data_IF_622271808408
#
_entry.id   IF_622271808408
#
_cell.length_a   1.000
_cell.length_b   1.000
_cell.length_c   1.000
_cell.angle_alpha   90.00
_cell.angle_beta   90.00
_cell.angle_gamma   90.00
#
_symmetry.space_group_name_H-M   'P 1'
#
loop_
_entity.id
_entity.type
_entity.pdbx_description
1 polymer ?
#
# COMPACT_ATOMS: atom_id res chain seq x y z
N UNK A 1 -43.00 1.76 -36.55
CA UNK A 1 -42.24 0.37 -35.62
C UNK A 1 -42.75 -0.73 -36.94
N UNK A 2 -41.66 -0.82 -37.93
CA UNK A 2 -41.92 -1.90 -38.91
C UNK A 2 -42.23 -3.42 -38.99
N UNK A 3 -43.59 -3.71 -39.29
CA UNK A 3 -43.61 -5.17 -39.21
C UNK A 3 -42.78 -6.27 -39.55
N UNK A 4 -42.18 -6.95 -38.67
CA UNK A 4 -41.30 -7.96 -39.14
C UNK A 4 -40.19 -7.28 -37.94
N UNK A 5 -40.12 -6.38 -37.65
CA UNK A 5 -38.72 -5.16 -36.84
C UNK A 5 -38.97 -5.10 -35.88
N UNK A 6 -38.15 -5.26 -34.89
CA UNK A 6 -37.70 -5.04 -32.87
C UNK A 6 -36.71 -4.58 -33.17
N UNK A 7 -36.30 -3.48 -32.31
CA UNK A 7 -35.22 -2.80 -31.83
C UNK A 7 -34.81 -3.62 -30.35
N UNK A 8 -34.10 -3.89 -30.32
CA UNK A 8 -33.67 -4.83 -29.13
C UNK A 8 -32.39 -4.41 -28.77
N UNK A 9 -32.07 -3.70 -27.20
CA UNK A 9 -31.12 -3.35 -26.48
C UNK A 9 -30.90 -4.56 -25.51
N UNK A 10 -29.67 -4.89 -25.50
CA UNK A 10 -28.75 -5.43 -24.79
C UNK A 10 -27.91 -5.01 -23.25
N UNK A 11 -28.55 -5.13 -22.08
CA UNK A 11 -27.66 -4.40 -21.14
C UNK A 11 -26.62 -5.67 -20.73
N UNK A 12 -25.84 -4.98 -21.08
CA UNK A 12 -24.43 -5.98 -21.48
C UNK A 12 -23.64 -6.10 -20.08
N UNK A 13 -23.38 -4.39 -19.56
CA UNK A 13 -23.33 -4.62 -18.10
C UNK A 13 -23.80 -5.08 -17.10
N UNK A 14 -24.89 -4.84 -16.89
CA UNK A 14 -25.97 -5.48 -16.21
C UNK A 14 -25.78 -7.08 -15.87
N UNK A 15 -25.84 -7.40 -17.18
CA UNK A 15 -25.58 -9.18 -17.47
C UNK A 15 -24.24 -9.53 -16.83
N UNK A 16 -23.40 -8.97 -17.19
CA UNK A 16 -21.96 -9.26 -16.47
C UNK A 16 -21.76 -8.81 -15.22
N UNK A 17 -22.18 -7.71 -14.73
CA UNK A 17 -22.12 -7.37 -13.62
C UNK A 17 -22.63 -8.53 -12.21
N UNK A 18 -23.86 -9.10 -13.01
CA UNK A 18 -25.18 -10.35 -12.48
C UNK A 18 -23.78 -11.64 -12.14
N UNK A 19 -22.93 -11.87 -13.79
CA UNK A 19 -22.67 -13.03 -13.88
C UNK A 19 -21.47 -13.28 -12.39
N UNK A 20 -20.71 -11.97 -13.05
CA UNK A 20 -19.68 -12.03 -11.90
C UNK A 20 -19.85 -11.61 -10.47
N UNK A 21 -20.91 -11.12 -10.20
CA UNK A 21 -21.25 -11.17 -8.68
C UNK A 21 -21.81 -12.65 -7.94
N UNK A 22 -22.69 -13.53 -9.19
CA UNK A 22 -22.57 -15.18 -8.85
C UNK A 22 -21.54 -15.91 -9.08
N UNK A 23 -20.36 -15.68 -9.97
CA UNK A 23 -19.30 -16.40 -9.88
C UNK A 23 -18.47 -15.92 -8.43
N UNK A 24 -18.48 -14.88 -7.95
CA UNK A 24 -17.83 -14.17 -6.72
C UNK A 24 -18.50 -15.34 -5.31
N UNK A 25 -19.78 -15.16 -5.35
CA UNK A 25 -20.67 -15.81 -4.35
C UNK A 25 -20.04 -17.45 -4.20
N UNK A 26 -19.73 -17.89 -5.60
CA UNK A 26 -19.19 -19.83 -5.62
C UNK A 26 -17.73 -19.76 -5.20
N UNK A 27 -16.95 -18.94 -5.15
CA UNK A 27 -15.85 -18.95 -4.81
C UNK A 27 -15.61 -18.81 -3.36
N UNK A 28 -14.47 -19.96 -2.94
CA UNK A 28 -14.20 -19.52 -2.01
C UNK A 28 -12.90 -18.48 -1.71
N UNK A 29 -13.20 -18.19 -0.53
CA UNK A 29 -11.78 -17.22 0.08
C UNK A 29 -10.39 -17.85 0.06
N UNK A 30 -9.69 -16.52 -0.02
CA UNK A 30 -8.19 -17.74 0.61
C UNK A 30 -7.46 -15.74 1.14
N UNK A 31 -6.34 -16.25 1.95
CA UNK A 31 -5.68 -15.53 3.23
C UNK A 31 -5.00 -14.75 1.87
N UNK A 32 -4.95 -13.15 2.19
CA UNK A 32 -4.17 -12.68 0.85
C UNK A 32 -2.65 -12.33 1.58
N UNK A 33 -1.97 -13.69 1.47
CA UNK A 33 -0.35 -14.03 1.20
C UNK A 33 0.18 -13.83 0.25
N UNK A 34 1.49 -13.86 0.18
CA UNK A 34 2.34 -13.69 -0.70
C UNK A 34 1.89 -15.45 -1.49
N UNK A 35 2.06 -16.26 -0.79
CA UNK A 35 1.94 -17.84 -1.09
C UNK A 35 0.68 -17.71 -2.22
N UNK A 36 -0.25 -17.24 -1.51
CA UNK A 36 -1.38 -17.75 -2.21
C UNK A 36 -1.64 -16.90 -3.01
N UNK A 37 -1.25 -15.23 -3.69
CA UNK A 37 -1.03 -14.17 -4.42
C UNK A 37 -0.07 -14.87 -5.72
N UNK A 38 1.14 -15.55 -5.24
CA UNK A 38 2.00 -16.11 -6.29
C UNK A 38 1.49 -17.59 -7.08
N UNK A 39 0.12 -18.43 -6.77
CA UNK A 39 -0.50 -19.06 -7.28
C UNK A 39 -1.55 -18.51 -8.18
N UNK A 40 -1.53 -17.45 -8.03
CA UNK A 40 -2.57 -16.97 -9.26
C UNK A 40 -1.68 -16.18 -10.53
N UNK A 41 -2.87 -16.98 -11.50
CA UNK A 41 -2.18 -15.91 -13.03
C UNK A 41 -2.52 -14.24 -13.10
N UNK A 42 -1.07 -14.20 -13.27
CA UNK A 42 -1.11 -12.69 -14.22
C UNK A 42 -1.49 -12.30 -15.25
N UNK A 43 -2.81 -12.21 -15.12
CA UNK A 43 -3.71 -12.25 -16.20
C UNK A 43 -4.70 -10.76 -16.01
N UNK A 44 -5.50 -10.73 -17.05
CA UNK A 44 -6.04 -9.31 -16.59
C UNK A 44 -7.37 -9.91 -16.19
N UNK A 45 -8.32 -8.62 -14.78
CA UNK A 45 -9.42 -9.09 -14.38
C UNK A 45 -9.24 -8.67 -13.28
N UNK A 46 -10.44 -8.89 -12.40
CA UNK A 46 -11.07 -8.26 -11.06
C UNK A 46 -10.60 -8.88 -9.94
N UNK A 47 -10.76 -8.30 -8.84
CA UNK A 47 -10.64 -8.96 -7.45
C UNK A 47 -11.31 -7.94 -6.50
N UNK A 48 -11.68 -8.87 -5.19
CA UNK A 48 -12.33 -7.96 -4.26
C UNK A 48 -11.42 -8.75 -2.50
N UNK A 49 -10.95 -7.78 -1.72
CA UNK A 49 -10.18 -8.13 -0.38
C UNK A 49 -11.81 -8.12 0.34
N UNK A 50 -11.30 -9.08 1.56
CA UNK A 50 -12.53 -9.26 2.36
C UNK A 50 -12.10 -9.28 3.76
N UNK A 51 -12.74 -8.55 4.82
CA UNK A 51 -12.13 -8.92 6.15
C UNK A 51 -13.56 -9.23 6.76
N UNK A 52 -13.17 -10.13 7.31
CA UNK A 52 -14.44 -11.04 8.21
C UNK A 52 -15.55 -11.39 7.19
N UNK A 53 -15.59 -11.84 6.64
CA UNK A 53 -15.97 -12.34 5.09
C UNK A 53 -16.55 -11.32 4.26
N UNK A 54 -16.75 -9.98 4.94
CA UNK A 54 -16.76 -8.89 4.59
C UNK A 54 -16.30 -8.26 3.17
N UNK A 55 -16.98 -7.29 1.75
CA UNK A 55 -16.32 -6.84 1.26
C UNK A 55 -15.27 -5.35 1.36
N UNK A 56 -14.36 -5.38 1.98
CA UNK A 56 -13.97 -4.08 1.79
C UNK A 56 -13.44 -3.29 0.91
N UNK A 57 -12.88 -3.98 -0.19
CA UNK A 57 -12.11 -3.16 -1.26
C UNK A 57 -12.61 -4.28 -2.48
N UNK A 58 -12.48 -3.46 -3.87
CA UNK A 58 -12.72 -4.09 -4.97
C UNK A 58 -11.42 -3.28 -6.26
N UNK A 59 -10.80 -3.83 -6.47
CA UNK A 59 -10.15 -3.65 -7.71
C UNK A 59 -9.49 -4.34 -9.19
N UNK A 60 -9.41 -3.38 -9.70
CA UNK A 60 -9.10 -4.32 -11.14
C UNK A 60 -7.49 -4.13 -11.26
N UNK A 61 -6.77 -5.12 -12.57
CA UNK A 61 -5.95 -4.90 -13.22
C UNK A 61 -5.79 -3.77 -14.06
N UNK A 62 -4.88 -3.49 -14.54
CA UNK A 62 -4.68 -2.51 -16.16
C UNK A 62 -3.80 -2.96 -16.74
N UNK A 63 -3.05 -2.49 -17.69
CA UNK A 63 -2.18 -3.31 -19.07
C UNK A 63 -0.69 -3.55 -18.24
N UNK A 64 -0.42 -2.71 -17.61
CA UNK A 64 1.16 -2.77 -17.15
C UNK A 64 0.81 -3.64 -15.42
N UNK A 65 -0.08 -4.19 -14.91
CA UNK A 65 -0.04 -5.24 -13.58
C UNK A 65 -1.18 -5.83 -13.96
N UNK A 66 -1.02 -7.21 -13.95
CA UNK A 66 -2.18 -8.30 -14.14
C UNK A 66 -2.29 -8.44 -12.00
N UNK A 67 -3.42 -10.03 -11.99
CA UNK A 67 -4.19 -9.91 -10.75
C UNK A 67 -2.89 -10.25 -10.01
N UNK A 68 -2.04 -10.97 -10.03
CA UNK A 68 -0.80 -11.58 -9.26
C UNK A 68 -0.28 -10.61 -9.06
N UNK A 69 0.13 -9.55 -9.46
CA UNK A 69 1.09 -8.12 -9.18
C UNK A 69 0.13 -7.13 -8.57
N UNK A 70 -0.82 -7.14 -8.97
CA UNK A 70 -1.69 -6.20 -7.66
C UNK A 70 -1.84 -6.86 -6.69
N UNK A 71 -2.59 -8.53 -6.98
CA UNK A 71 -2.63 -8.74 -5.17
C UNK A 71 -1.55 -8.91 -4.47
N UNK A 72 -0.32 -9.15 -4.97
CA UNK A 72 0.62 -9.33 -4.80
C UNK A 72 1.56 -7.70 -3.85
N UNK A 73 1.13 -7.08 -4.08
CA UNK A 73 1.43 -5.84 -3.57
C UNK A 73 0.28 -5.18 -2.36
N UNK A 74 -1.03 -5.83 -2.59
CA UNK A 74 -1.59 -5.51 -1.38
C UNK A 74 -1.38 -6.51 -0.51
N UNK A 75 -1.10 -7.76 -0.08
CA UNK A 75 -0.34 -8.41 0.36
C UNK A 75 1.05 -8.06 1.06
N UNK A 76 1.77 -6.96 0.26
CA UNK A 76 2.74 -6.74 0.84
C UNK A 76 2.43 -5.17 1.89
N UNK A 77 1.51 -4.15 1.08
CA UNK A 77 1.16 -3.44 1.83
C UNK A 77 0.42 -3.31 3.31
N UNK A 78 -1.04 -4.17 3.40
CA UNK A 78 -1.49 -4.51 4.57
C UNK A 78 -0.27 -4.93 5.76
N UNK A 79 1.11 -5.52 5.87
CA UNK A 79 2.12 -6.36 6.62
C UNK A 79 2.61 -4.92 7.25
N UNK A 80 3.26 -5.15 8.24
CA UNK A 80 3.22 -4.19 9.44
C UNK A 80 2.40 -2.94 9.44
N UNK A 81 1.72 -3.45 9.76
CA UNK A 81 0.08 -2.39 9.98
C UNK A 81 -0.26 -2.89 11.33
N UNK A 82 -0.59 -1.49 12.39
CA UNK A 82 -1.18 -1.75 13.49
C UNK A 82 -2.71 -1.99 13.11
N UNK A 83 -3.14 -2.85 14.27
CA UNK A 83 -4.74 -3.49 14.30
C UNK A 83 -5.14 -3.78 13.13
N UNK A 84 -4.41 -4.63 12.04
CA UNK A 84 -4.46 -5.35 11.02
C UNK A 84 -3.57 -6.23 10.84
N UNK A 85 -4.14 -7.73 10.86
CA UNK A 85 -3.22 -9.32 11.20
C UNK A 85 -3.85 -9.18 9.19
N UNK A 86 -2.35 -9.80 8.16
CA UNK A 86 -2.72 -9.90 6.96
C UNK A 86 -3.16 -11.17 6.85
N UNK A 87 -3.43 -12.51 8.21
CA UNK A 87 -4.30 -13.56 7.75
C UNK A 87 -5.42 -13.40 8.02
N UNK A 88 -6.49 -12.04 8.40
CA UNK A 88 -7.67 -11.64 9.12
C UNK A 88 -8.33 -10.90 7.15
N UNK A 89 -7.41 -10.80 6.31
CA UNK A 89 -7.63 -10.24 4.96
C UNK A 89 -7.07 -11.42 4.20
N UNK A 90 -8.68 -11.20 3.22
CA UNK A 90 -8.51 -12.65 2.24
C UNK A 90 -9.08 -11.80 1.11
N UNK A 91 -9.02 -12.59 0.02
CA UNK A 91 -9.25 -11.82 -1.59
C UNK A 91 -9.90 -13.33 -2.56
N UNK A 92 -10.95 -12.67 -3.35
CA UNK A 92 -11.32 -13.53 -4.74
C UNK A 92 -10.78 -12.90 -5.87
N UNK A 93 -10.46 -13.34 -6.89
CA UNK A 93 -10.22 -13.04 -8.41
C UNK A 93 -10.52 -13.81 -9.07
N UNK A 94 -10.93 -12.87 -10.38
CA UNK A 94 -11.53 -13.51 -11.66
C UNK A 94 -10.91 -12.75 -12.89
N UNK A 95 -10.71 -13.80 -13.41
CA UNK A 95 -10.13 -13.16 -15.28
C UNK A 95 -11.12 -12.71 -15.87
N UNK A 96 -10.94 -11.50 -16.46
CA UNK A 96 -12.32 -10.98 -17.74
C UNK A 96 -11.71 -10.99 -18.82
N UNK A 97 -12.29 -11.75 -19.57
CA UNK A 97 -11.60 -12.04 -21.23
C UNK A 97 -12.00 -10.58 -21.79
N UNK A 98 -13.25 -9.76 -21.72
CA UNK A 98 -14.05 -8.71 -22.67
C UNK A 98 -13.68 -7.65 -21.55
N UNK A 99 -12.46 -6.88 -21.54
CA UNK A 99 -12.13 -5.93 -20.52
C UNK A 99 -12.67 -4.56 -20.80
N UNK A 100 -12.65 -4.76 -22.01
CA UNK A 100 -12.17 -2.92 -22.99
C UNK A 100 -13.09 -2.33 -22.82
N UNK A 101 -14.57 -2.79 -22.87
CA UNK A 101 -15.48 -1.65 -23.24
C UNK A 101 -16.40 -1.26 -21.67
N UNK A 102 -16.12 -1.91 -20.75
CA UNK A 102 -16.88 -1.68 -19.10
C UNK A 102 -16.00 -1.21 -17.74
N UNK A 103 -16.91 -0.08 -16.69
CA UNK A 103 -15.82 0.07 -15.64
C UNK A 103 -16.37 -0.67 -14.79
N UNK A 104 -15.90 -2.02 -14.31
CA UNK A 104 -16.47 -3.38 -13.84
C UNK A 104 -15.69 -3.14 -12.39
N UNK A 105 -15.29 -2.23 -12.03
CA UNK A 105 -14.77 -1.94 -10.96
C UNK A 105 -15.80 -1.06 -10.44
N UNK A 106 -16.26 -0.24 -11.41
CA UNK A 106 -17.16 0.66 -10.34
C UNK A 106 -18.61 0.29 -10.42
N UNK A 107 -19.21 -0.62 -11.25
CA UNK A 107 -20.22 -1.15 -10.95
C UNK A 107 -19.95 -2.31 -9.27
N UNK A 108 -19.11 -2.55 -9.77
CA UNK A 108 -19.02 -4.26 -8.41
C UNK A 108 -18.89 -3.25 -7.23
N UNK A 109 -18.14 -1.89 -7.10
CA UNK A 109 -18.11 -0.72 -6.20
C UNK A 109 -19.97 -0.69 -5.29
N UNK A 110 -20.04 -0.08 -6.08
CA UNK A 110 -21.62 0.37 -6.29
C UNK A 110 -22.99 -0.74 -6.09
N UNK A 111 -22.40 -2.24 -6.53
CA UNK A 111 -23.43 -3.26 -6.32
C UNK A 111 -22.88 -3.23 -4.74
N UNK A 112 -21.51 -3.41 -3.92
CA UNK A 112 -21.10 -4.29 -2.80
C UNK A 112 -22.01 -2.66 -1.96
N UNK A 113 -21.36 -2.06 -2.08
CA UNK A 113 -21.55 -0.75 -1.03
C UNK A 113 -23.51 -0.74 -1.07
N UNK A 114 -24.30 -1.12 -2.04
CA UNK A 114 -25.66 -1.02 -1.61
C UNK A 114 -26.04 -2.48 -0.88
N UNK A 115 -25.48 -3.77 -1.09
CA UNK A 115 -26.32 -4.43 -1.04
C UNK A 115 -25.27 -5.64 0.33
N UNK A 116 -24.02 -5.13 0.60
CA UNK A 116 -23.23 -6.02 1.25
C UNK A 116 -22.47 -4.85 2.93
N UNK A 117 -22.92 -3.86 2.18
CA UNK A 117 -22.46 -2.81 3.40
C UNK A 117 -20.86 -1.87 2.65
N UNK A 118 -20.27 -1.12 3.42
CA UNK A 118 -19.46 -0.46 2.81
C UNK A 118 -18.06 -0.69 1.88
N UNK A 119 -18.01 -1.23 0.80
CA UNK A 119 -16.84 -0.95 0.39
C UNK A 119 -15.22 0.19 0.69
N UNK A 120 -15.55 0.27 2.08
CA UNK A 120 -14.83 1.68 2.46
C UNK A 120 -13.28 1.38 2.20
N UNK A 121 -12.46 0.94 1.60
CA UNK A 121 -11.33 0.98 1.64
C UNK A 121 -10.56 1.67 0.26
N UNK A 122 -12.01 1.28 -0.94
CA UNK A 122 -11.84 1.89 -2.04
C UNK A 122 -11.72 3.63 -2.19
N UNK A 123 -12.51 4.38 -1.27
CA UNK A 123 -12.38 5.77 -0.61
C UNK A 123 -11.39 6.24 0.42
N UNK A 124 -10.59 5.12 1.07
CA UNK A 124 -9.84 5.45 2.48
C UNK A 124 -8.26 6.10 2.16
N UNK A 125 -7.81 5.68 0.81
CA UNK A 125 -6.68 6.01 0.54
C UNK A 125 -5.62 4.58 0.48
N UNK A 126 -6.00 3.30 0.76
CA UNK A 126 -5.56 2.49 0.64
C UNK A 126 -5.07 1.70 -0.65
N UNK A 127 -5.08 2.02 -2.23
CA UNK A 127 -5.00 1.64 -3.33
C UNK A 127 -4.20 3.12 -3.47
N UNK A 128 -3.56 4.17 -2.94
CA UNK A 128 -3.03 5.11 -3.57
C UNK A 128 -1.80 5.41 -3.37
N UNK A 129 -1.46 6.05 -4.35
CA UNK A 129 0.22 5.93 -4.31
C UNK A 129 1.12 7.10 -3.59
N UNK A 130 2.12 7.08 -2.88
CA UNK A 130 2.97 7.81 -2.41
C UNK A 130 2.80 9.23 -3.25
N UNK A 131 2.03 10.60 -2.26
CA UNK A 131 1.74 11.39 -3.27
C UNK A 131 2.94 13.15 -2.68
N UNK A 132 3.92 12.58 -2.28
CA UNK A 132 4.96 13.34 -2.48
C UNK A 132 5.03 14.46 -1.26
N UNK A 133 6.11 15.30 -1.34
CA UNK A 133 6.56 15.78 -0.05
C UNK A 133 5.40 16.60 0.34
N UNK A 134 5.14 17.33 -1.23
CA UNK A 134 3.90 18.74 -0.87
C UNK A 134 2.35 18.57 -0.26
N UNK A 135 2.96 16.85 0.20
CA UNK A 135 1.53 16.42 0.58
C UNK A 135 1.64 15.56 1.97
N UNK A 136 2.75 15.59 2.92
CA UNK A 136 3.01 15.35 4.06
C UNK A 136 2.54 16.39 4.55
N UNK A 137 1.84 17.90 4.67
CA UNK A 137 1.20 18.29 5.61
C UNK A 137 -0.47 18.08 5.73
N UNK A 138 -1.10 17.44 4.78
CA UNK A 138 -2.53 17.45 4.16
C UNK A 138 -3.18 16.48 5.43
N UNK A 139 -4.34 17.26 6.14
CA UNK A 139 -4.89 16.39 7.12
C UNK A 139 -5.47 15.10 6.70
N UNK A 140 -5.17 14.74 7.46
CA UNK A 140 -5.71 12.74 7.62
C UNK A 140 -6.87 13.08 7.76
N UNK A 141 -7.85 12.38 7.23
CA UNK A 141 -9.23 11.90 6.88
C UNK A 141 -9.22 11.02 8.21
N UNK A 142 -9.83 10.85 9.77
CA UNK A 142 -10.12 10.32 10.56
C UNK A 142 -10.61 8.64 10.25
N UNK A 143 -11.50 8.84 8.89
CA UNK A 143 -11.59 7.11 8.50
C UNK A 143 -10.94 6.56 7.44
N UNK A 144 -9.89 7.06 7.26
CA UNK A 144 -8.89 6.90 6.38
C UNK A 144 -8.16 5.89 6.86
N UNK A 145 -7.37 4.57 5.57
CA UNK A 145 -6.88 3.44 5.54
C UNK A 145 -6.38 3.65 6.99
N UNK A 146 -4.86 4.51 6.46
CA UNK A 146 -3.31 4.45 7.54
C UNK A 146 -4.19 5.29 8.79
N UNK A 147 -4.92 5.83 8.99
CA UNK A 147 -5.53 6.17 10.31
C UNK A 147 -6.12 5.28 11.24
N UNK A 148 -6.91 4.35 10.26
CA UNK A 148 -6.97 3.39 11.15
C UNK A 148 -6.25 2.03 11.51
N UNK A 149 -5.03 1.66 10.11
CA UNK A 149 -4.39 1.02 10.35
C UNK A 149 -2.97 1.64 9.89
N UNK A 150 -2.57 1.94 10.87
CA UNK A 150 -0.89 2.68 11.28
C UNK A 150 0.07 2.01 10.84
N UNK A 151 1.19 2.50 10.55
CA UNK A 151 2.44 2.02 10.30
C UNK A 151 3.13 0.99 11.59
N UNK A 152 3.27 0.56 11.53
CA UNK A 152 4.18 -0.45 12.74
C UNK A 152 5.84 -0.42 12.88
N UNK A 153 5.83 0.80 13.45
CA UNK A 153 7.66 0.70 13.87
C UNK A 153 8.51 -0.05 14.34
N UNK A 154 7.37 -0.76 15.55
CA UNK A 154 8.36 -1.80 16.56
C UNK A 154 7.89 -3.32 15.93
N UNK A 155 7.58 -3.38 14.83
CA UNK A 155 7.36 -4.79 14.09
C UNK A 155 8.71 -5.32 13.94
N UNK A 156 9.29 -6.38 13.70
CA UNK A 156 10.69 -7.04 13.75
C UNK A 156 10.93 -6.78 12.21
N UNK A 157 12.47 -6.00 12.30
CA UNK A 157 12.63 -6.23 10.47
C UNK A 157 14.27 -6.66 10.65
N UNK A 158 14.56 -7.47 9.97
CA UNK A 158 15.74 -7.87 9.48
C UNK A 158 16.73 -7.01 7.89
N UNK A 159 17.33 -6.24 8.60
CA UNK A 159 17.75 -5.26 7.45
C UNK A 159 19.14 -6.01 7.26
N UNK A 160 19.44 -6.29 5.60
CA UNK A 160 20.27 -6.29 4.99
C UNK A 160 21.66 -5.35 5.28
N UNK A 161 22.07 -5.07 6.35
CA UNK A 161 23.23 -4.53 6.58
C UNK A 161 23.98 -4.65 7.83
N UNK A 162 24.69 -4.60 8.54
CA UNK A 162 25.80 -4.56 9.79
C UNK A 162 26.01 -3.80 10.14
N UNK A 163 26.14 -2.30 9.64
CA UNK A 163 26.11 -1.06 9.68
C UNK A 163 27.76 -0.84 9.23
N UNK A 164 28.43 -0.30 9.61
CA UNK A 164 29.86 0.14 8.93
C UNK A 164 29.90 0.78 7.60
N UNK A 165 28.66 1.31 7.17
CA UNK A 165 28.68 1.85 5.73
C UNK A 165 27.63 3.30 6.04
N UNK A 166 27.34 3.90 4.97
CA UNK A 166 26.82 5.50 4.63
C UNK A 166 25.33 5.57 5.39
N UNK A 167 25.10 6.19 5.96
CA UNK A 167 23.55 6.25 6.48
C UNK A 167 22.63 6.36 5.28
N UNK A 168 22.94 6.58 4.16
CA UNK A 168 22.24 6.22 2.83
C UNK A 168 22.07 4.49 2.35
N UNK A 169 22.96 4.31 2.55
CA UNK A 169 22.84 2.49 2.64
C UNK A 169 22.32 2.04 3.29
N UNK A 170 22.65 1.97 4.67
CA UNK A 170 21.52 2.01 5.69
C UNK A 170 20.10 2.34 5.49
N UNK A 171 19.55 2.96 4.99
CA UNK A 171 18.24 3.60 4.81
C UNK A 171 17.94 2.82 3.53
N UNK A 172 18.67 2.29 2.51
CA UNK A 172 18.44 1.93 1.56
C UNK A 172 18.20 0.31 1.86
N UNK A 173 19.03 -0.47 2.61
CA UNK A 173 18.30 -1.11 3.11
C UNK A 173 17.10 -1.40 3.66
N UNK A 174 17.54 -0.56 4.63
CA UNK A 174 15.86 -1.12 5.33
C UNK A 174 14.66 -0.76 4.29
N UNK A 175 14.44 0.50 2.91
CA UNK A 175 13.50 0.33 2.48
C UNK A 175 13.20 -0.74 1.99
N UNK A 176 13.94 -1.80 1.84
CA UNK A 176 13.83 -2.86 0.58
C UNK A 176 13.03 -3.94 1.73
N UNK A 177 12.47 -3.66 2.94
CA UNK A 177 12.07 -4.56 4.09
C UNK A 177 10.87 -4.03 4.20
N UNK A 178 10.50 -2.40 4.02
CA UNK A 178 9.62 -1.96 4.89
C UNK A 178 8.57 -2.11 3.46
N UNK A 179 7.27 -2.35 4.22
CA UNK A 179 5.77 -2.34 3.17
C UNK A 179 4.85 -1.41 3.17
N UNK A 180 5.75 0.11 3.33
CA UNK A 180 5.53 1.31 3.54
C UNK A 180 6.53 2.22 3.24
N UNK A 181 6.29 3.55 2.84
CA UNK A 181 7.22 4.67 2.12
C UNK A 181 8.40 4.74 3.01
N UNK A 182 9.40 4.82 3.08
CA UNK A 182 10.34 5.67 3.24
C UNK A 182 10.85 6.45 2.93
N UNK A 183 10.67 8.33 2.67
CA UNK A 183 11.55 8.82 2.15
C UNK A 183 12.51 10.02 3.41
N UNK A 184 13.46 9.38 2.27
CA UNK A 184 14.89 10.64 3.23
C UNK A 184 14.78 11.67 1.77
N UNK A 185 15.34 12.80 2.53
CA UNK A 185 15.68 13.85 1.67
C UNK A 185 17.00 13.79 1.12
N UNK A 186 16.63 14.16 -0.44
CA UNK A 186 17.52 13.80 -1.14
C UNK A 186 18.58 15.29 -1.70
N UNK A 187 19.28 15.52 -2.49
CA UNK A 187 20.50 16.10 -2.64
C UNK A 187 20.03 17.42 -3.54
N UNK A 188 18.22 18.28 -3.66
CA UNK A 188 17.61 18.53 -4.27
C UNK A 188 18.16 18.98 -5.63
N UNK A 189 18.79 17.79 -6.50
CA UNK A 189 18.81 18.22 -8.02
C UNK A 189 17.91 17.66 -8.57
N UNK A 190 17.47 17.26 -9.98
CA UNK A 190 16.89 16.28 -10.71
C UNK A 190 17.05 14.95 -10.97
N UNK A 191 18.02 14.38 -9.83
CA UNK A 191 18.05 12.89 -9.73
C UNK A 191 17.99 12.76 -8.52
N UNK A 192 17.73 11.69 -8.26
CA UNK A 192 16.89 10.82 -6.96
C UNK A 192 18.49 10.68 -6.15
N UNK A 193 18.92 11.26 -6.04
CA UNK A 193 20.53 11.09 -5.24
C UNK A 193 20.05 11.43 -3.40
N UNK A 194 20.67 10.80 -2.94
CA UNK A 194 20.89 10.84 -1.39
C UNK A 194 21.03 12.21 -1.23
N UNK A 195 20.51 13.16 -0.05
CA UNK A 195 21.56 14.10 0.56
C UNK A 195 22.98 14.24 1.08
N UNK A 196 23.73 14.96 0.78
CA UNK A 196 25.43 14.75 0.97
C UNK A 196 25.45 14.11 2.98
N UNK A 197 24.63 14.86 3.44
CA UNK A 197 24.69 14.53 5.22
C UNK A 197 24.61 13.04 5.06
N UNK A 198 23.76 12.20 4.73
CA UNK A 198 23.22 10.75 4.47
C UNK A 198 24.50 10.12 3.90
N UNK A 199 25.30 10.65 2.69
CA UNK A 199 26.12 10.01 2.30
C UNK A 199 27.88 10.01 3.07
N UNK A 200 27.97 11.27 3.46
CA UNK A 200 28.97 11.30 4.69
C UNK A 200 29.14 10.78 6.07
N UNK A 201 27.70 10.33 6.34
CA UNK A 201 27.70 10.11 7.95
C UNK A 201 28.19 8.64 7.97
N UNK A 202 28.89 8.02 8.34
CA UNK A 202 28.81 6.40 8.63
C UNK A 202 28.12 6.18 10.18
N UNK A 203 27.41 5.13 9.52
CA UNK A 203 26.71 4.27 10.81
C UNK A 203 27.86 3.59 11.31
N UNK A 204 28.11 3.40 12.58
CA UNK A 204 29.13 2.62 13.06
C UNK A 204 28.68 1.25 12.67
N UNK A 205 29.25 -0.13 13.02
CA UNK A 205 28.92 -1.31 12.89
C UNK A 205 28.24 -1.80 13.87
N UNK A 206 27.12 -2.72 13.81
CA UNK A 206 26.08 -2.76 14.57
C UNK A 206 26.61 -4.00 15.92
N UNK A 207 26.64 -3.30 17.19
CA UNK A 207 27.36 -4.11 17.98
C UNK A 207 26.15 -4.94 18.55
N UNK A 208 24.61 -5.00 18.72
CA UNK A 208 23.86 -5.59 18.20
C UNK A 208 22.93 -4.68 17.10
N UNK A 209 22.53 -5.68 16.19
CA UNK A 209 21.74 -5.32 15.12
C UNK A 209 20.33 -5.17 15.44
N UNK A 210 19.71 -3.64 14.68
CA UNK A 210 18.62 -3.30 14.93
C UNK A 210 17.01 -4.69 14.99
N UNK A 211 16.58 -4.45 15.28
CA UNK A 211 15.61 -5.21 15.60
C UNK A 211 14.28 -5.15 14.93
N UNK A 212 13.89 -3.59 15.15
CA UNK A 212 12.73 -3.04 14.47
C UNK A 212 13.70 -1.44 13.64
N UNK A 213 12.43 -0.82 13.04
CA UNK A 213 12.22 0.04 12.01
C UNK A 213 12.75 1.42 12.73
N UNK A 214 12.43 1.41 14.12
CA UNK A 214 12.36 2.94 15.09
C UNK A 214 13.79 2.76 15.36
N UNK A 215 14.77 1.23 15.68
CA UNK A 215 15.62 1.11 16.07
C UNK A 215 16.88 1.58 15.30
N UNK A 216 16.16 1.33 13.79
CA UNK A 216 17.31 1.65 12.46
C UNK A 216 17.60 3.05 12.11
N UNK A 217 15.99 3.97 12.01
CA UNK A 217 16.23 4.87 12.53
C UNK A 217 16.84 5.76 13.21
N UNK A 218 16.67 5.13 14.37
CA UNK A 218 17.49 6.04 16.05
C UNK A 218 19.03 6.07 15.48
N UNK A 219 19.67 4.70 14.58
CA UNK A 219 21.16 4.55 14.91
C UNK A 219 21.71 5.30 13.32
N UNK A 220 20.66 5.53 12.74
CA UNK A 220 20.77 6.48 11.36
C UNK A 220 21.04 8.29 12.14
N UNK A 221 20.03 8.40 12.95
CA UNK A 221 19.77 9.44 13.16
C UNK A 221 21.08 10.07 14.07
N UNK A 222 21.50 9.21 15.10
CA UNK A 222 22.31 9.30 16.22
C UNK A 222 23.68 9.68 15.14
N UNK A 223 24.06 9.66 13.92
CA UNK A 223 24.94 9.96 13.43
C UNK A 223 25.18 10.90 12.05
N UNK A 224 24.00 11.59 12.49
CA UNK A 224 23.39 12.49 11.55
C UNK A 224 23.69 14.45 12.06
N UNK A 225 24.35 15.04 11.13
CA UNK A 225 24.82 16.38 11.70
C UNK A 225 22.85 16.59 12.33
N UNK A 226 23.09 18.00 13.32
CA UNK A 226 22.36 18.75 14.07
C UNK A 226 21.09 19.29 12.95
N UNK A 227 19.98 19.05 13.05
CA UNK A 227 18.40 19.35 12.26
C UNK A 227 18.08 18.50 11.54
N UNK A 228 18.45 17.41 12.10
CA UNK A 228 17.45 16.24 10.73
C UNK A 228 16.68 15.66 11.80
N UNK A 229 15.37 15.41 11.34
CA UNK A 229 14.54 14.64 12.36
C UNK A 229 13.46 13.77 10.91
N UNK A 230 13.54 12.63 11.73
CA UNK A 230 12.59 11.12 11.33
C UNK A 230 11.11 11.31 12.00
N UNK A 231 10.10 11.38 11.29
CA UNK A 231 8.65 11.57 11.43
C UNK A 231 8.18 10.42 10.74
N UNK A 232 7.45 9.84 11.70
CA UNK A 232 6.39 8.65 11.67
C UNK A 232 5.26 9.30 11.21
N UNK A 233 4.77 9.00 9.61
CA UNK A 233 3.32 9.85 9.26
C UNK A 233 2.39 8.25 9.36
N UNK A 234 1.22 8.37 9.48
CA UNK A 234 0.11 6.88 9.41
C UNK A 234 0.60 5.71 9.17
N UNK A 235 0.69 6.29 7.12
CA UNK A 235 0.85 5.45 6.50
C UNK A 235 2.25 5.30 5.90
N UNK A 236 3.76 6.24 6.34
CA UNK A 236 4.90 6.43 5.76
C UNK A 236 6.01 7.20 6.85
N UNK A 237 7.12 6.90 6.80
CA UNK A 237 8.61 7.38 7.34
C UNK A 237 8.77 8.28 6.33
N UNK A 238 9.28 9.94 6.82
CA UNK A 238 9.65 10.98 6.40
C UNK A 238 10.85 11.38 7.16
N UNK A 239 12.02 11.57 6.74
CA UNK A 239 13.26 11.73 6.85
C UNK A 239 13.96 12.79 6.42
N UNK A 240 13.84 13.92 7.02
CA UNK A 240 14.04 15.57 6.37
C UNK A 240 14.92 16.53 7.68
N UNK A 241 15.61 17.88 6.91
CA UNK A 241 16.30 18.23 7.49
C UNK A 241 15.49 19.52 7.51
N UNK A 242 14.51 19.57 8.92
CA UNK A 242 13.82 20.49 9.55
C UNK A 242 13.57 20.35 10.66
N UNK A 243 12.89 21.10 11.42
CA UNK A 243 12.18 20.83 12.75
C UNK A 243 10.70 21.08 12.51
N UNK A 244 9.71 20.35 12.46
CA UNK A 244 8.41 20.44 12.07
C UNK A 244 7.66 19.49 13.06
N UNK A 245 6.26 19.90 13.40
CA UNK A 245 5.38 19.40 14.00
C UNK A 245 4.16 18.77 12.88
N UNK A 246 3.67 17.94 12.30
CA UNK A 246 2.80 17.03 11.82
C UNK A 246 1.83 16.79 12.13
N UNK A 247 0.57 17.13 11.77
CA UNK A 247 -0.79 17.03 13.01
C UNK A 247 -1.10 15.86 13.22
N UNK A 248 -1.05 14.87 11.79
CA UNK A 248 -0.77 13.29 12.09
C UNK A 248 0.63 12.53 12.21
N UNK A 249 1.71 13.61 12.32
CA UNK A 249 2.83 12.65 12.41
C UNK A 249 3.26 12.30 14.21
N UNK A 250 3.99 11.37 14.33
CA UNK A 250 5.24 11.14 15.69
C UNK A 250 5.83 11.16 15.41
N UNK A 251 6.93 11.98 15.87
CA UNK A 251 8.15 12.27 15.77
C UNK A 251 9.15 10.88 16.15
N UNK A 252 9.94 10.35 15.08
CA UNK A 252 10.79 9.25 15.66
C UNK A 252 11.61 9.90 16.93
N UNK A 253 12.73 11.10 16.24
CA UNK A 253 13.64 11.37 16.90
C UNK A 253 14.54 12.42 15.90
N UNK A 254 15.20 12.92 16.25
CA UNK A 254 16.28 14.41 16.28
C UNK A 254 17.59 14.02 16.27
N UNK A 255 18.47 14.25 15.17
CA UNK A 255 19.97 14.92 15.04
C UNK A 255 20.52 15.68 16.14
#
# INVERSE_FOLDING_TARGET
MAEGYVEFEFDLPSALLKSLVDEFAKLNSTSLTREHTMQIPDEQGVYQLLVGGQVVYVGKTDADSGLRGRLSKHAFTIRHRQNLKPEDVQFKAARVFVFTAMDLEKLLIRHYSQTAGDVWWNFSGFGSNDPGRNRDTTELKDAGFDALYPIDLDYPVDIASDGGVSAAQVLDALRRELPFTLRAEGDGGRGRKPHPDLVTSMVPPFTTKPSTTREVLNAVLGVLPAGWQATALPGRIIMYRESREYSAGVVIGRS
#
